data_IF_808219655977
#
_entry.id   IF_808219655977
#
_cell.length_a   1.000
_cell.length_b   1.000
_cell.length_c   1.000
_cell.angle_alpha   90.00
_cell.angle_beta   90.00
_cell.angle_gamma   90.00
#
_symmetry.space_group_name_H-M   'P 1'
#
loop_
_entity.id
_entity.type
_entity.pdbx_description
1 polymer ?
#
# COMPACT_ATOMS: atom_id res chain seq x y z
N UNK A 1 -13.75 7.69 16.62
CA UNK A 1 -13.56 7.78 15.21
C UNK A 1 -12.91 6.30 14.65
N UNK A 2 -13.33 5.80 13.54
CA UNK A 2 -13.36 5.02 13.05
C UNK A 2 -12.13 5.05 12.56
N UNK A 3 -10.88 4.32 12.55
CA UNK A 3 -9.45 4.53 11.49
C UNK A 3 -9.64 3.94 9.94
N UNK A 4 -9.13 4.57 9.62
CA UNK A 4 -9.36 3.73 7.80
C UNK A 4 -7.77 3.93 7.25
N UNK A 5 -8.04 2.93 5.77
CA UNK A 5 -6.67 2.63 5.25
C UNK A 5 -6.54 4.00 4.11
N UNK A 6 -5.39 4.86 4.21
CA UNK A 6 -4.97 6.45 3.55
C UNK A 6 -4.45 5.45 2.31
N UNK A 7 -5.43 6.37 1.34
CA UNK A 7 -5.11 6.13 -0.28
C UNK A 7 -3.06 6.38 0.07
N UNK A 8 -2.72 5.67 -1.33
CA UNK A 8 -1.46 6.15 -1.96
C UNK A 8 -1.27 7.63 -2.50
N UNK A 9 -0.44 8.04 -2.10
CA UNK A 9 0.07 9.46 -3.40
C UNK A 9 0.53 8.78 -4.91
N UNK A 10 0.32 7.54 -5.09
CA UNK A 10 0.65 7.52 -5.84
C UNK A 10 0.57 5.84 -6.80
N UNK A 11 1.30 5.35 -7.79
CA UNK A 11 0.59 4.08 -8.22
C UNK A 11 1.06 3.16 -7.43
N UNK A 12 1.00 2.00 -7.28
CA UNK A 12 1.43 0.73 -6.63
C UNK A 12 3.26 0.70 -7.89
N UNK A 13 3.33 0.67 -8.82
CA UNK A 13 4.39 0.41 -9.79
C UNK A 13 5.45 1.67 -9.34
N UNK A 14 5.24 3.16 -8.76
CA UNK A 14 5.72 4.19 -8.85
C UNK A 14 7.12 3.97 -7.81
N UNK A 15 7.49 3.13 -7.61
CA UNK A 15 8.64 2.99 -6.63
C UNK A 15 9.81 1.51 -7.28
N UNK A 16 9.19 1.17 -8.72
CA UNK A 16 10.16 0.47 -9.36
C UNK A 16 11.23 1.20 -9.66
N UNK A 17 12.74 0.60 -9.97
CA UNK A 17 12.84 -0.75 -9.17
C UNK A 17 13.06 -1.54 -7.51
N UNK A 18 13.06 -0.34 -6.83
CA UNK A 18 13.46 -0.20 -5.59
C UNK A 18 12.70 -1.14 -4.66
N UNK A 19 10.95 -0.73 -5.05
CA UNK A 19 10.02 -1.65 -4.43
C UNK A 19 9.41 -2.38 -5.46
N UNK A 20 9.20 -3.55 -5.69
CA UNK A 20 8.08 -3.97 -7.11
C UNK A 20 6.46 -4.24 -6.58
N UNK A 21 5.89 -3.68 -7.65
CA UNK A 21 4.52 -3.53 -7.41
C UNK A 21 3.69 -4.37 -6.84
N UNK A 22 4.07 -5.61 -6.91
CA UNK A 22 3.39 -7.08 -5.97
C UNK A 22 3.84 -6.97 -4.68
N UNK A 23 4.62 -6.53 -4.19
CA UNK A 23 5.31 -5.74 -2.43
C UNK A 23 4.27 -4.93 -2.19
N UNK A 24 4.07 -3.63 -3.38
CA UNK A 24 3.20 -2.36 -2.55
C UNK A 24 1.48 -2.73 -2.92
N UNK A 25 1.26 -3.88 -3.52
CA UNK A 25 -0.01 -4.53 -3.55
C UNK A 25 -0.62 -5.00 -2.29
N UNK A 26 0.34 -6.27 -1.61
CA UNK A 26 0.35 -7.00 -0.93
C UNK A 26 0.53 -5.93 0.28
N UNK A 27 1.29 -4.97 0.63
CA UNK A 27 1.83 -4.96 1.76
C UNK A 27 1.01 -3.72 2.18
N UNK A 28 0.67 -2.11 1.24
CA UNK A 28 -0.78 -1.54 1.43
C UNK A 28 -2.06 -2.23 1.53
N UNK A 29 -2.27 -2.63 0.44
CA UNK A 29 -3.57 -3.63 0.51
C UNK A 29 -4.14 -4.74 1.21
N UNK A 30 -3.31 -5.34 1.91
CA UNK A 30 -3.12 -6.39 3.18
C UNK A 30 -2.99 -5.94 3.79
N UNK A 31 -1.62 -5.89 4.20
CA UNK A 31 -0.53 -6.03 5.43
C UNK A 31 -1.36 -4.48 6.22
N UNK A 32 -1.51 -3.60 5.63
CA UNK A 32 -1.56 -2.55 6.57
C UNK A 32 -3.10 -2.29 6.37
N UNK A 33 -3.63 -2.93 5.66
CA UNK A 33 -5.34 -3.25 5.87
C UNK A 33 -6.03 -4.25 7.09
N UNK A 34 -5.19 -4.43 7.33
CA UNK A 34 -5.34 -5.52 8.56
C UNK A 34 -5.35 -5.08 9.90
N UNK A 35 -4.35 -3.78 9.82
CA UNK A 35 -4.57 -2.92 11.11
C UNK A 35 -4.95 -1.81 11.29
N UNK A 36 -5.67 -1.35 10.43
CA UNK A 36 -6.81 -0.51 10.58
C UNK A 36 -8.37 -0.58 9.96
#
# INVERSE_FOLDING_TARGET
MAFTLPALPYSHDALEPHIDTTTMQIHHGKHHQAYV
#
